data_IF_403558466991
#
_entry.id   IF_403558466991
#
_cell.length_a   1.000
_cell.length_b   1.000
_cell.length_c   1.000
_cell.angle_alpha   90.00
_cell.angle_beta   90.00
_cell.angle_gamma   90.00
#
_symmetry.space_group_name_H-M   'P 1'
#
loop_
_entity.id
_entity.type
_entity.pdbx_description
1 polymer ?
#
# COMPACT_ATOMS: atom_id res chain seq x y z
N UNK A 1 10.50 1.67 2.60
CA UNK A 1 9.52 2.79 3.18
C UNK A 1 9.62 3.02 4.01
N UNK A 2 8.98 4.49 4.22
CA UNK A 2 9.30 5.11 5.81
C UNK A 2 8.91 4.37 6.56
N UNK A 3 9.35 4.41 7.70
CA UNK A 3 9.03 3.93 8.80
C UNK A 3 8.50 4.86 10.04
N UNK A 4 7.47 4.13 10.54
CA UNK A 4 6.95 4.94 12.06
C UNK A 4 7.69 4.79 12.91
N UNK A 5 7.51 6.05 13.98
CA UNK A 5 8.14 5.87 15.36
C UNK A 5 6.62 6.56 16.16
N UNK A 6 5.78 5.40 16.58
CA UNK A 6 4.76 5.73 17.37
C UNK A 6 5.44 6.23 19.14
N UNK A 7 4.25 7.02 19.46
CA UNK A 7 4.53 7.25 20.46
C UNK A 7 3.41 7.90 21.79
N UNK A 8 3.11 7.35 23.18
CA UNK A 8 2.31 7.54 23.88
C UNK A 8 2.13 8.58 24.71
N UNK A 9 0.91 9.31 24.65
CA UNK A 9 0.42 10.30 25.21
C UNK A 9 -0.47 10.36 26.41
N UNK A 10 -0.17 11.20 27.48
CA UNK A 10 -1.00 11.38 28.42
C UNK A 10 -2.28 12.86 28.65
N UNK A 11 -3.06 13.20 29.14
CA UNK A 11 -3.43 14.18 29.22
C UNK A 11 -4.24 14.67 27.66
N UNK A 12 -4.77 13.98 26.72
CA UNK A 12 -5.12 14.03 26.30
C UNK A 12 -6.67 14.07 25.98
N UNK A 13 -7.71 15.08 26.35
CA UNK A 13 -9.39 14.84 26.49
C UNK A 13 -9.92 14.12 24.78
N UNK A 14 -10.03 12.84 25.26
CA UNK A 14 -10.64 11.69 24.14
C UNK A 14 -11.67 12.09 23.21
N UNK A 15 -12.82 12.98 24.07
CA UNK A 15 -13.90 13.46 24.12
C UNK A 15 -13.79 14.64 23.44
N UNK A 16 -13.16 15.73 23.01
CA UNK A 16 -12.61 16.64 22.29
C UNK A 16 -11.74 16.40 21.52
N UNK A 17 -11.13 15.04 21.24
CA UNK A 17 -10.60 14.84 19.86
C UNK A 17 -11.73 13.72 18.98
N UNK A 18 -12.59 12.70 19.45
CA UNK A 18 -13.22 12.68 18.74
C UNK A 18 -14.49 13.69 18.50
N UNK A 19 -14.88 14.72 18.82
CA UNK A 19 -15.71 16.00 18.71
C UNK A 19 -15.36 16.37 17.29
N UNK A 20 -13.85 16.89 17.28
CA UNK A 20 -12.88 17.50 17.10
C UNK A 20 -12.90 16.71 15.57
N UNK A 21 -12.90 15.54 15.54
CA UNK A 21 -12.50 14.97 13.98
C UNK A 21 -13.85 14.36 13.37
N UNK A 22 -14.91 14.12 13.90
CA UNK A 22 -16.52 13.92 13.69
C UNK A 22 -17.34 14.97 13.29
N UNK A 23 -17.15 16.41 13.76
CA UNK A 23 -17.04 17.83 13.15
C UNK A 23 -16.22 18.03 11.80
N UNK A 24 -15.28 17.59 11.79
CA UNK A 24 -13.93 18.14 10.58
C UNK A 24 -14.21 17.18 9.11
N UNK A 25 -14.96 15.92 9.75
CA UNK A 25 -15.26 14.65 9.03
C UNK A 25 -16.62 15.14 8.06
N UNK A 26 -17.31 15.46 8.93
CA UNK A 26 -18.49 15.45 8.69
C UNK A 26 -18.93 16.98 7.62
N UNK A 27 -18.06 18.00 8.42
CA UNK A 27 -18.31 19.76 7.70
C UNK A 27 -17.15 19.73 6.59
N UNK A 28 -16.28 18.92 6.61
CA UNK A 28 -15.37 19.62 5.44
C UNK A 28 -14.92 18.36 4.42
N UNK A 29 -15.85 17.02 4.71
CA UNK A 29 -15.53 16.00 3.83
C UNK A 29 -13.83 15.21 3.77
N UNK A 30 -12.92 15.53 5.15
CA UNK A 30 -11.58 15.76 5.17
C UNK A 30 -11.28 14.02 4.90
N UNK A 31 -12.50 13.09 5.16
CA UNK A 31 -12.10 11.71 5.60
C UNK A 31 -11.19 11.37 6.65
N UNK A 32 -11.16 12.62 7.69
CA UNK A 32 -10.73 12.40 8.73
C UNK A 32 -12.18 11.47 10.13
N UNK A 33 -12.07 10.89 10.89
CA UNK A 33 -13.14 10.03 11.64
C UNK A 33 -12.16 9.79 13.11
N UNK A 34 -13.51 9.52 14.10
CA UNK A 34 -12.84 8.60 15.21
C UNK A 34 -14.73 7.88 15.38
N UNK A 35 -13.90 6.70 15.82
CA UNK A 35 -14.68 5.70 16.50
C UNK A 35 -14.61 4.92 17.60
N UNK A 36 -15.22 4.71 18.24
CA UNK A 36 -14.82 3.84 19.76
C UNK A 36 -13.37 4.12 20.44
N UNK A 37 -12.30 3.47 20.37
CA UNK A 37 -11.39 4.02 20.87
C UNK A 37 -9.86 4.60 20.11
N UNK A 38 -10.50 4.88 18.37
CA UNK A 38 -9.66 4.87 17.30
C UNK A 38 -9.89 6.09 16.73
N UNK A 39 -9.15 6.56 15.94
CA UNK A 39 -9.01 7.96 15.06
C UNK A 39 -8.18 8.47 14.15
N UNK A 40 -8.53 8.80 13.51
CA UNK A 40 -7.39 9.83 11.97
C UNK A 40 -8.29 10.47 11.70
N UNK A 41 -6.46 11.13 11.27
CA UNK A 41 -7.41 12.74 10.79
C UNK A 41 -6.15 13.93 11.40
N UNK A 42 -6.96 14.60 11.42
CA UNK A 42 -5.70 16.03 11.84
C UNK A 42 -4.54 16.55 10.84
N UNK A 43 -4.88 16.02 9.17
CA UNK A 43 -3.84 16.16 8.34
C UNK A 43 -3.16 17.38 8.15
N UNK A 44 -3.84 18.67 7.91
CA UNK A 44 -3.32 20.42 8.13
C UNK A 44 -2.50 20.28 9.07
N UNK A 45 -3.22 19.88 10.56
CA UNK A 45 -2.10 19.82 11.58
C UNK A 45 -0.90 19.13 11.23
N UNK A 46 -0.70 17.70 11.24
CA UNK A 46 0.41 16.45 10.43
C UNK A 46 1.21 18.08 9.34
N UNK A 47 0.69 18.33 8.70
CA UNK A 47 1.43 19.07 7.27
C UNK A 47 2.38 20.48 7.64
N UNK A 48 1.29 20.75 8.99
CA UNK A 48 2.15 22.24 8.96
C UNK A 48 3.11 22.11 9.86
N UNK A 49 3.51 20.87 10.74
CA UNK A 49 5.10 21.04 11.51
C UNK A 49 5.77 20.70 10.55
N UNK A 50 7.28 21.31 11.20
CA UNK A 50 8.38 21.56 10.81
C UNK A 50 9.42 20.71 11.42
N UNK A 51 9.69 20.10 11.08
CA UNK A 51 10.86 19.01 11.33
C UNK A 51 12.45 19.65 11.96
N UNK A 52 13.15 18.98 12.26
CA UNK A 52 14.50 18.97 12.78
C UNK A 52 15.47 18.84 11.68
N UNK A 53 15.03 17.78 10.46
CA UNK A 53 15.54 17.27 9.50
C UNK A 53 14.52 17.20 8.65
N UNK A 54 14.09 18.17 7.77
CA UNK A 54 13.17 17.44 6.59
C UNK A 54 13.58 17.06 5.91
N UNK A 55 14.48 16.10 5.94
CA UNK A 55 14.88 15.19 4.58
C UNK A 55 14.62 13.48 5.77
N UNK A 56 14.54 14.02 6.69
CA UNK A 56 14.52 12.41 7.70
C UNK A 56 13.51 12.29 8.00
N UNK A 57 12.34 13.31 8.63
CA UNK A 57 11.09 13.32 8.84
C UNK A 57 9.87 14.30 8.41
N UNK A 58 8.80 13.50 8.86
CA UNK A 58 7.27 14.15 8.24
C UNK A 58 7.02 13.88 9.04
N UNK A 59 5.78 14.24 9.64
CA UNK A 59 4.76 14.58 10.11
C UNK A 59 3.48 14.44 9.32
N UNK A 60 2.59 13.29 9.61
CA UNK A 60 1.25 13.42 8.97
C UNK A 60 0.21 13.39 9.41
N UNK A 61 -0.79 13.61 8.79
CA UNK A 61 -2.43 13.04 9.74
C UNK A 61 -1.77 11.87 10.80
N UNK A 62 -2.84 12.48 11.79
CA UNK A 62 -2.66 11.40 13.41
C UNK A 62 -3.34 10.43 13.27
N UNK A 63 -3.05 9.49 13.48
CA UNK A 63 -3.98 7.74 14.13
C UNK A 63 -3.54 7.92 15.76
N UNK A 64 -4.66 7.75 15.80
CA UNK A 64 -4.47 7.72 17.79
C UNK A 64 -5.61 6.35 18.07
N UNK A 65 -5.02 5.93 19.14
CA UNK A 65 -5.49 4.66 19.52
C UNK A 65 -5.29 5.01 21.43
N UNK A 66 -6.59 5.34 22.00
CA UNK A 66 -7.13 5.34 23.35
C UNK A 66 -6.62 4.05 23.94
N UNK A 67 -5.95 3.96 24.93
CA UNK A 67 -5.87 3.14 25.56
C UNK A 67 -7.06 2.91 27.20
N UNK A 68 -6.95 1.96 27.72
CA UNK A 68 -7.90 1.94 29.15
C UNK A 68 -7.36 2.97 30.31
N UNK A 69 -6.11 2.88 30.08
CA UNK A 69 -5.24 3.69 31.38
C UNK A 69 -6.00 5.32 31.03
N UNK A 70 -6.45 5.75 29.69
CA UNK A 70 -6.78 6.77 29.06
C UNK A 70 -5.57 7.68 28.72
N UNK A 71 -4.48 7.11 28.46
CA UNK A 71 -3.28 7.58 27.29
C UNK A 71 -3.68 6.94 26.08
N UNK A 72 -2.76 8.03 25.24
CA UNK A 72 -3.53 8.02 23.50
C UNK A 72 -2.40 6.94 22.79
N UNK A 73 -1.84 6.41 22.19
CA UNK A 73 -0.93 6.35 21.38
C UNK A 73 -1.28 7.04 20.36
N UNK A 74 -0.07 7.68 19.52
CA UNK A 74 -0.10 8.69 18.25
C UNK A 74 0.95 7.75 16.81
N UNK A 75 0.19 7.20 15.98
CA UNK A 75 1.00 6.86 14.92
C UNK A 75 0.91 8.24 13.88
N UNK A 76 2.04 8.81 13.54
CA UNK A 76 2.32 9.56 12.63
C UNK A 76 3.56 10.26 12.26
N UNK A 77 4.75 10.16 13.39
CA UNK A 77 6.03 10.55 12.60
C UNK A 77 6.65 9.33 11.75
N UNK A 78 6.88 9.50 10.40
CA UNK A 78 7.59 9.10 9.46
C UNK A 78 8.72 9.24 9.71
N UNK A 79 9.72 8.32 9.43
CA UNK A 79 11.32 8.59 9.72
C UNK A 79 12.08 7.97 7.87
N UNK A 80 12.32 8.53 7.44
CA UNK A 80 12.88 7.93 6.49
C UNK A 80 14.39 7.57 6.20
N UNK A 81 14.58 6.82 5.67
CA UNK A 81 16.50 6.05 5.35
C UNK A 81 16.48 5.36 6.56
N UNK A 82 15.70 4.51 7.08
CA UNK A 82 15.81 3.38 8.15
C UNK A 82 15.77 2.12 7.46
N UNK A 83 17.06 1.87 7.82
CA UNK A 83 17.52 0.27 6.85
C UNK A 83 16.59 -0.57 7.91
N UNK A 84 15.66 -1.40 7.59
CA UNK A 84 15.17 -2.71 8.03
C UNK A 84 15.64 -3.94 7.97
N UNK A 85 17.11 -4.02 7.27
CA UNK A 85 17.89 -5.33 7.02
C UNK A 85 19.18 -5.03 8.33
N UNK A 86 19.48 -4.08 8.97
CA UNK A 86 20.25 -4.10 9.74
C UNK A 86 20.23 -4.72 11.25
N UNK A 87 20.82 -5.92 11.07
CA UNK A 87 20.82 -6.52 12.74
C UNK A 87 20.99 -6.03 14.19
N UNK A 88 19.82 -5.94 14.32
CA UNK A 88 19.51 -5.31 16.54
C UNK A 88 19.12 -3.54 15.90
N UNK A 89 18.51 -3.34 14.41
CA UNK A 89 18.03 -1.79 14.10
C UNK A 89 19.60 -1.12 14.16
N UNK A 90 18.81 0.69 13.91
CA UNK A 90 19.74 1.53 13.80
C UNK A 90 19.14 2.73 15.17
N UNK A 91 19.70 2.15 16.32
CA UNK A 91 19.72 2.78 17.55
C UNK A 91 20.11 3.89 17.76
N UNK A 92 21.06 4.91 17.24
CA UNK A 92 21.34 5.61 16.97
C UNK A 92 20.37 7.00 16.42
N UNK A 93 19.74 6.32 15.10
CA UNK A 93 18.51 7.10 14.07
C UNK A 93 17.00 6.93 15.46
N UNK A 94 17.10 5.59 15.91
CA UNK A 94 15.98 5.97 17.38
C UNK A 94 15.72 6.63 18.26
N UNK A 95 16.90 6.81 18.84
CA UNK A 95 17.23 7.92 19.82
C UNK A 95 17.24 9.44 19.27
N UNK A 96 17.34 9.50 17.81
CA UNK A 96 17.46 10.86 17.08
C UNK A 96 15.98 11.18 16.94
N UNK A 97 14.96 10.02 16.31
CA UNK A 97 13.58 10.60 16.32
C UNK A 97 12.59 10.35 17.95
N UNK A 98 13.08 10.01 18.76
CA UNK A 98 12.54 10.49 20.10
C UNK A 98 12.96 11.50 20.44
N UNK A 99 13.70 11.78 20.02
CA UNK A 99 14.17 13.71 20.02
C UNK A 99 13.18 14.62 19.53
N UNK A 100 12.43 14.17 17.95
CA UNK A 100 11.94 14.47 17.49
C UNK A 100 10.58 14.21 17.80
N UNK A 101 10.17 12.95 18.03
CA UNK A 101 9.05 13.31 18.84
C UNK A 101 8.22 14.39 20.56
N UNK A 102 9.67 14.40 20.93
CA UNK A 102 9.20 15.70 21.84
C UNK A 102 9.37 17.03 21.26
N UNK A 103 9.59 17.21 20.16
CA UNK A 103 9.08 18.34 19.20
C UNK A 103 8.33 18.41 18.66
N UNK A 104 7.56 17.07 18.12
CA UNK A 104 6.09 17.49 17.76
C UNK A 104 5.26 17.54 18.72
N UNK A 105 5.13 16.71 20.14
CA UNK A 105 4.82 16.94 21.43
C UNK A 105 4.14 18.29 21.53
N UNK A 106 5.48 19.16 21.77
CA UNK A 106 6.00 20.50 21.64
C UNK A 106 5.04 21.36 21.03
N UNK A 107 5.26 21.06 19.94
CA UNK A 107 4.34 21.43 18.28
C UNK A 107 2.80 21.08 18.41
N UNK A 108 2.19 19.85 18.92
CA UNK A 108 1.06 19.91 18.75
C UNK A 108 -0.10 20.51 20.09
N UNK A 109 1.13 21.12 21.01
CA UNK A 109 0.53 21.31 22.55
C UNK A 109 0.36 23.16 22.09
N UNK A 110 1.65 23.20 21.43
CA UNK A 110 0.87 25.14 20.83
C UNK A 110 0.14 25.53 19.67
N UNK A 111 0.38 24.34 18.39
CA UNK A 111 -0.97 24.05 17.65
C UNK A 111 -2.20 24.17 17.45
N UNK A 112 -2.46 23.28 18.74
CA UNK A 112 -4.03 22.81 18.93
C UNK A 112 -4.58 22.56 20.60
N UNK A 113 -3.67 23.68 21.48
CA UNK A 113 -3.97 23.79 22.90
C UNK A 113 -5.06 23.09 23.25
N UNK A 114 -6.90 23.63 22.86
CA UNK A 114 -7.51 22.94 23.08
C UNK A 114 -7.51 21.37 23.49
N UNK A 115 -6.70 20.70 22.54
CA UNK A 115 -6.72 19.27 22.36
C UNK A 115 -5.46 18.62 22.59
N UNK A 116 -4.15 19.29 22.93
CA UNK A 116 -3.06 18.45 23.34
C UNK A 116 -2.27 19.68 24.31
N UNK A 117 -2.42 20.68 24.39
CA UNK A 117 -2.09 21.56 25.58
C UNK A 117 -1.54 21.34 27.06
N UNK A 118 -2.57 19.96 27.33
CA UNK A 118 -2.05 19.22 28.63
C UNK A 118 -1.17 18.38 28.01
N UNK A 119 -1.18 17.90 27.02
CA UNK A 119 -0.55 16.87 26.19
C UNK A 119 0.62 16.40 27.24
N UNK A 120 1.25 15.07 27.76
CA UNK A 120 2.37 14.75 28.04
C UNK A 120 3.13 13.15 27.43
N UNK A 121 4.50 13.41 27.40
CA UNK A 121 4.77 12.50 26.36
C UNK A 121 5.55 11.04 27.66
N UNK A 122 4.60 10.04 27.63
CA UNK A 122 4.83 9.00 28.62
C UNK A 122 5.98 8.30 28.13
N UNK A 123 5.94 7.83 26.59
CA UNK A 123 6.93 7.16 26.27
C UNK A 123 6.89 6.86 24.64
N UNK A 124 8.15 6.82 23.71
CA UNK A 124 8.18 6.34 22.59
C UNK A 124 7.95 4.77 22.29
N UNK A 125 7.79 4.40 21.41
CA UNK A 125 7.79 2.37 21.06
C UNK A 125 9.06 2.17 21.07
N UNK A 126 9.69 1.00 21.93
CA UNK A 126 11.04 0.53 21.40
C UNK A 126 11.51 0.32 20.23
N UNK A 127 10.48 0.01 19.06
CA UNK A 127 10.94 0.23 18.09
C UNK A 127 10.69 0.69 17.07
N UNK A 128 11.09 0.86 15.71
CA UNK A 128 10.75 1.71 14.66
C UNK A 128 9.42 0.57 13.65
N UNK A 129 8.20 1.06 13.69
CA UNK A 129 7.07 0.42 12.61
C UNK A 129 8.20 0.50 11.50
N UNK A 130 8.51 -0.86 10.76
CA UNK A 130 8.78 -1.47 10.02
C UNK A 130 7.87 -1.45 8.92
N UNK A 131 7.17 -0.93 7.47
CA UNK A 131 6.48 -1.01 7.19
C UNK A 131 6.83 -2.26 5.79
N UNK A 132 7.65 -2.04 5.62
CA UNK A 132 8.32 -3.07 4.49
C UNK A 132 9.90 -3.05 4.57
N UNK A 133 10.04 -4.58 4.24
CA UNK A 133 11.77 -5.12 4.43
C UNK A 133 11.90 -6.05 3.38
N UNK A 134 12.10 -7.17 3.96
CA UNK A 134 12.30 -8.46 2.78
C UNK A 134 11.01 -9.62 2.77
N UNK A 135 10.51 -10.17 1.61
CA UNK A 135 9.81 -10.66 1.50
C UNK A 135 9.92 -12.10 0.89
N UNK A 136 10.25 -13.27 1.73
CA UNK A 136 10.22 -14.61 1.59
C UNK A 136 9.83 -15.13 0.48
N UNK A 137 10.04 -16.26 -0.14
CA UNK A 137 9.27 -16.81 -1.68
C UNK A 137 9.18 -18.57 -1.01
N UNK A 138 7.95 -18.20 -0.80
CA UNK A 138 6.73 -18.77 -0.59
C UNK A 138 6.44 -20.05 -2.19
N UNK A 139 5.76 -20.95 -1.73
CA UNK A 139 5.03 -21.73 -2.06
C UNK A 139 3.69 -20.92 -3.09
N UNK A 140 3.55 -19.60 -2.37
CA UNK A 140 2.71 -18.64 -3.67
C UNK A 140 3.32 -17.58 -3.31
N UNK A 141 3.00 -16.60 -3.98
CA UNK A 141 3.63 -14.91 -3.74
C UNK A 141 2.25 -14.24 -3.82
N UNK A 142 1.45 -13.74 -3.06
CA UNK A 142 0.14 -13.31 -3.29
C UNK A 142 0.47 -12.23 -3.55
N UNK A 143 -0.26 -11.61 -4.97
CA UNK A 143 0.13 -10.63 -6.06
C UNK A 143 -1.05 -9.61 -5.68
N UNK A 144 -0.84 -8.45 -5.85
CA UNK A 144 -1.22 -7.29 -6.21
C UNK A 144 -2.55 -7.02 -7.03
N UNK A 145 -2.59 -8.09 -7.90
CA UNK A 145 -4.09 -8.25 -8.69
C UNK A 145 -5.10 -9.41 -7.87
N UNK A 146 -4.44 -10.16 -7.05
CA UNK A 146 -5.04 -11.19 -6.70
C UNK A 146 -5.78 -10.33 -4.89
N UNK A 147 -4.87 -9.81 -4.63
CA UNK A 147 -5.44 -8.58 -3.55
C UNK A 147 -6.80 -7.58 -3.81
N UNK A 148 -6.50 -6.56 -5.16
CA UNK A 148 -7.52 -6.15 -5.48
C UNK A 148 -9.01 -6.39 -5.82
N UNK A 149 -8.55 -7.57 -6.72
CA UNK A 149 -10.10 -7.99 -7.44
C UNK A 149 -10.37 -9.78 -6.30
N UNK A 150 -10.31 -9.83 -5.48
CA UNK A 150 -10.38 -10.14 -3.89
C UNK A 150 -10.25 -11.97 -3.94
N UNK A 151 -9.48 -12.10 -5.22
CA UNK A 151 -9.70 -13.58 -5.30
C UNK A 151 -9.17 -14.47 -3.81
N UNK A 152 -9.73 -15.77 -3.95
CA UNK A 152 -9.94 -16.85 -3.64
C UNK A 152 -8.83 -17.94 -3.70
N UNK A 153 -8.90 -18.60 -2.83
CA UNK A 153 -8.11 -19.81 -2.63
C UNK A 153 -8.39 -21.41 -2.52
N UNK A 154 -7.81 -22.27 -3.05
CA UNK A 154 -8.54 -23.59 -2.32
C UNK A 154 -7.83 -23.74 -0.85
N UNK A 155 -6.84 -23.29 -0.79
CA UNK A 155 -6.30 -23.30 0.53
C UNK A 155 -5.87 -21.92 0.97
N UNK A 156 -7.42 -21.33 1.20
CA UNK A 156 -7.31 -19.79 1.85
C UNK A 156 -7.06 -19.53 3.27
N UNK A 157 -7.00 -19.59 4.59
CA UNK A 157 -6.35 -19.68 5.86
C UNK A 157 -6.58 -18.24 6.22
N UNK A 158 -6.84 -17.02 5.95
CA UNK A 158 -7.24 -16.18 6.34
C UNK A 158 -7.68 -15.15 5.27
N UNK A 159 -8.83 -14.03 5.20
CA UNK A 159 -9.62 -12.65 4.61
C UNK A 159 -8.81 -11.58 4.93
N UNK A 160 -8.34 -11.09 4.06
CA UNK A 160 -8.16 -9.57 3.95
C UNK A 160 -9.03 -8.47 3.28
N UNK A 161 -8.86 -7.31 3.75
CA UNK A 161 -10.21 -6.44 2.63
C UNK A 161 -8.82 -4.91 3.36
N UNK A 162 -7.92 -4.41 3.67
CA UNK A 162 -7.59 -3.46 3.85
C UNK A 162 -6.95 -2.71 2.41
N UNK A 163 -7.66 -1.27 2.21
CA UNK A 163 -7.14 -0.95 1.03
C UNK A 163 -5.06 -1.29 0.60
N UNK A 164 -4.68 -0.76 -0.52
CA UNK A 164 -3.39 -1.24 -0.84
C UNK A 164 -3.05 0.48 -0.38
N UNK A 165 -3.23 0.89 0.51
CA UNK A 165 -1.74 2.03 1.46
C UNK A 165 -0.76 1.64 1.74
N UNK A 166 0.21 2.10 0.59
CA UNK A 166 1.84 2.18 0.96
C UNK A 166 1.93 3.66 1.09
N UNK A 167 3.05 3.98 1.95
CA UNK A 167 3.75 5.26 2.25
C UNK A 167 4.57 5.47 1.21
N UNK A 168 5.54 6.51 1.52
CA UNK A 168 6.60 6.68 0.43
C UNK A 168 7.62 6.42 1.21
N UNK A 169 8.50 5.60 0.10
CA UNK A 169 9.76 5.36 0.34
C UNK A 169 10.76 6.55 0.53
N UNK A 170 10.82 6.97 -0.24
CA UNK A 170 11.20 9.05 -0.24
C UNK A 170 10.54 10.45 0.16
N UNK A 171 11.38 11.36 0.28
CA UNK A 171 11.12 12.13 0.59
C UNK A 171 10.36 13.23 -0.38
N UNK A 172 9.71 13.66 -0.46
CA UNK A 172 8.81 14.40 -1.88
C UNK A 172 7.61 12.87 -2.35
N UNK A 173 8.40 11.98 -2.07
CA UNK A 173 7.03 11.43 -2.62
C UNK A 173 5.81 11.42 -2.44
N UNK A 174 4.76 10.75 -3.25
CA UNK A 174 3.59 10.76 -3.22
C UNK A 174 3.31 9.52 -2.50
N UNK A 175 1.75 9.27 -1.72
CA UNK A 175 1.67 7.84 -1.44
C UNK A 175 1.48 7.23 -2.40
N UNK A 176 1.47 5.43 -2.05
CA UNK A 176 0.86 4.43 -2.86
C UNK A 176 -0.34 4.35 -2.44
N UNK A 177 -1.17 4.84 -2.87
CA UNK A 177 -3.04 4.99 -2.61
C UNK A 177 -3.02 3.96 -4.20
N UNK A 178 -3.65 2.69 -4.45
CA UNK A 178 -3.50 1.72 -5.24
C UNK A 178 -5.12 0.87 -4.68
N UNK A 179 -6.09 1.70 -4.80
CA UNK A 179 -7.46 1.46 -4.64
C UNK A 179 -7.98 0.69 -2.78
N UNK A 180 -9.18 0.68 -2.96
CA UNK A 180 -9.71 -0.47 -2.17
C UNK A 180 -10.05 -1.94 -2.98
N UNK A 181 -9.28 -3.02 -2.10
CA UNK A 181 -9.50 -4.36 -2.32
C UNK A 181 -10.88 -4.61 -1.99
N UNK A 182 -11.15 -5.78 -2.96
CA UNK A 182 -12.39 -6.54 -2.64
C UNK A 182 -11.93 -7.80 -1.42
N UNK A 183 -12.97 -8.16 -0.62
CA UNK A 183 -12.09 -8.75 0.26
C UNK A 183 -11.57 -10.34 -0.40
N UNK A 184 -10.53 -10.46 -0.33
CA UNK A 184 -9.36 -11.57 -0.32
C UNK A 184 -8.95 -13.05 0.08
N UNK A 185 -8.85 -14.28 -0.18
CA UNK A 185 -8.19 -14.72 0.56
C UNK A 185 -6.92 -14.38 0.78
N UNK A 186 -5.92 -15.25 1.88
CA UNK A 186 -4.56 -15.49 1.59
C UNK A 186 -4.61 -17.28 1.76
N UNK A 187 -3.75 -17.70 0.66
CA UNK A 187 -3.56 -18.82 0.71
C UNK A 187 -2.55 -19.80 1.75
N UNK A 188 -2.84 -20.61 1.99
CA UNK A 188 -1.27 -21.13 3.30
C UNK A 188 -0.05 -20.81 2.86
N UNK A 189 -0.07 -21.67 1.52
CA UNK A 189 1.09 -21.79 1.10
C UNK A 189 1.78 -20.55 0.75
N UNK A 190 1.09 -19.63 0.85
CA UNK A 190 1.90 -18.19 1.36
C UNK A 190 3.19 -17.66 2.58
N UNK A 191 2.39 -18.55 3.63
CA UNK A 191 3.37 -18.69 4.80
C UNK A 191 4.28 -19.94 4.45
N UNK A 192 4.09 -20.69 3.66
CA UNK A 192 4.96 -21.54 3.50
C UNK A 192 6.54 -21.51 2.61
N UNK A 193 8.25 -21.19 2.93
CA UNK A 193 8.91 -20.43 2.29
C UNK A 193 9.08 -21.87 1.38
N UNK A 194 9.79 -22.08 0.35
CA UNK A 194 10.51 -22.82 -0.44
C UNK A 194 11.61 -22.99 0.38
N UNK A 195 12.00 -24.87 0.10
CA UNK A 195 12.96 -25.02 0.77
C UNK A 195 13.15 -25.27 1.94
N UNK A 196 12.08 -24.75 2.84
CA UNK A 196 12.15 -25.59 4.14
C UNK A 196 10.59 -25.79 4.74
N UNK A 197 10.49 -27.21 5.55
CA UNK A 197 9.67 -28.07 6.17
C UNK A 197 8.79 -27.48 7.13
N UNK A 198 9.34 -26.96 8.24
CA UNK A 198 9.57 -26.95 9.10
C UNK A 198 9.13 -25.56 9.88
N UNK A 199 9.08 -24.46 9.07
CA UNK A 199 9.15 -23.03 9.03
C UNK A 199 7.81 -22.01 8.20
N UNK A 200 6.76 -21.84 9.23
CA UNK A 200 5.74 -20.49 9.16
C UNK A 200 6.24 -19.72 9.21
N UNK A 201 6.13 -18.63 7.75
CA UNK A 201 5.93 -17.25 8.00
C UNK A 201 4.64 -16.32 8.22
N UNK A 202 4.20 -16.11 8.84
CA UNK A 202 2.81 -14.82 9.58
C UNK A 202 2.71 -13.43 9.35
N UNK A 203 4.57 -13.20 9.37
CA UNK A 203 4.86 -11.29 9.43
C UNK A 203 4.59 -11.08 8.02
N UNK A 204 4.74 -10.02 8.09
CA UNK A 204 5.05 -8.99 7.11
C UNK A 204 5.84 -9.28 6.27
N UNK A 205 7.07 -10.33 6.35
CA UNK A 205 8.00 -10.96 5.25
C UNK A 205 7.42 -11.95 5.28
N UNK A 206 6.21 -12.43 4.77
CA UNK A 206 5.34 -13.94 4.36
C UNK A 206 5.53 -13.59 2.49
N UNK A 207 5.30 -14.43 2.13
CA UNK A 207 5.35 -14.21 0.76
C UNK A 207 4.45 -13.32 0.08
N UNK A 208 4.45 -12.02 -0.43
CA UNK A 208 3.75 -10.75 -1.08
C UNK A 208 4.51 -10.18 -1.79
N UNK A 209 3.63 -10.09 -2.62
CA UNK A 209 4.52 -8.63 -3.86
C UNK A 209 4.90 -7.42 -2.53
N UNK A 210 5.36 -6.58 -3.26
CA UNK A 210 5.44 -5.29 -2.35
C UNK A 210 4.22 -4.49 -2.61
N UNK A 211 3.38 -4.83 -3.65
CA UNK A 211 2.71 -3.78 -3.38
C UNK A 211 1.17 -4.74 -2.81
N UNK A 212 0.80 -5.98 -3.22
CA UNK A 212 -0.09 -6.99 -2.05
C UNK A 212 0.41 -6.45 -0.67
N UNK A 213 1.55 -6.36 -0.02
CA UNK A 213 2.24 -6.33 1.65
C UNK A 213 1.52 -4.87 1.50
N UNK A 214 0.98 -3.44 0.86
CA UNK A 214 0.31 -2.51 1.31
C UNK A 214 -1.03 -2.90 2.19
N UNK A 215 -1.70 -4.06 1.51
CA UNK A 215 -2.93 -4.65 2.54
C UNK A 215 -2.48 -5.46 3.45
N UNK A 216 -1.45 -6.48 2.97
CA UNK A 216 -1.95 -7.95 3.43
C UNK A 216 -0.81 -7.69 4.97
N UNK A 217 0.00 -6.85 5.05
CA UNK A 217 0.60 -6.90 6.38
C UNK A 217 0.30 -6.37 7.43
N UNK A 218 -0.84 -5.39 7.56
CA UNK A 218 -1.69 -4.70 8.36
C UNK A 218 -2.20 -6.00 9.70
N UNK A 219 -2.25 -5.85 10.86
CA UNK A 219 -2.31 -6.19 11.91
C UNK A 219 -3.23 -7.27 12.12
N UNK A 220 -4.30 -6.94 11.98
CA UNK A 220 -5.59 -8.02 11.85
C UNK A 220 -5.15 -8.98 11.05
N UNK A 221 -4.67 -8.85 9.75
CA UNK A 221 -4.78 -10.17 8.82
C UNK A 221 -3.64 -11.02 9.69
N UNK A 222 -2.27 -9.97 9.80
CA UNK A 222 -1.45 -11.41 10.52
C UNK A 222 -1.90 -11.84 11.89
N UNK A 223 -2.86 -11.38 12.40
CA UNK A 223 -3.17 -12.27 13.50
C UNK A 223 -4.51 -13.19 13.43
N UNK A 224 -4.72 -13.19 12.13
CA UNK A 224 -5.34 -14.43 11.39
C UNK A 224 -4.49 -15.43 11.13
N UNK A 225 -3.58 -14.97 9.95
CA UNK A 225 -2.04 -15.83 9.75
C UNK A 225 -1.36 -16.83 10.94
N UNK A 226 -1.28 -15.85 12.34
CA UNK A 226 -0.73 -16.29 13.15
C UNK A 226 -1.67 -17.30 13.67
N UNK A 227 -3.15 -17.53 14.06
CA UNK A 227 -3.93 -18.55 14.53
C UNK A 227 -3.90 -19.35 12.89
N UNK A 228 -4.14 -19.30 11.74
CA UNK A 228 -3.60 -20.45 10.71
C UNK A 228 -2.55 -21.06 11.22
N UNK A 229 -1.35 -20.72 11.41
CA UNK A 229 -0.11 -21.40 11.51
C UNK A 229 0.03 -22.33 12.80
N UNK A 230 -0.76 -21.76 13.93
CA UNK A 230 -0.90 -22.37 15.59
C UNK A 230 -1.37 -23.36 15.24
N UNK A 231 -2.56 -23.50 14.25
CA UNK A 231 -3.45 -24.53 13.99
C UNK A 231 -3.02 -25.55 13.03
N UNK A 232 -2.12 -24.82 11.54
CA UNK A 232 -1.16 -26.09 10.91
C UNK A 232 -0.09 -26.63 11.65
N UNK A 233 0.01 -26.27 12.80
CA UNK A 233 1.66 -26.55 13.54
C UNK A 233 0.97 -27.87 14.32
N UNK A 234 -0.27 -27.72 14.86
CA UNK A 234 -0.88 -28.15 15.63
C UNK A 234 -0.97 -30.23 14.47
N UNK A 235 -1.74 -29.58 13.58
CA UNK A 235 -2.35 -30.54 12.22
C UNK A 235 -1.01 -31.46 11.61
N UNK A 236 0.28 -30.62 11.69
CA UNK A 236 0.80 -31.06 10.75
C UNK A 236 1.83 -32.11 11.64
N UNK A 237 2.10 -31.38 13.04
CA UNK A 237 2.59 -32.60 14.38
C UNK A 237 1.40 -34.19 14.21
N UNK A 238 -0.08 -33.95 14.36
CA UNK A 238 -0.49 -35.31 14.44
C UNK A 238 -0.83 -35.55 13.45
N UNK A 239 -0.61 -35.31 12.37
CA UNK A 239 -0.88 -36.66 10.87
C UNK A 239 0.65 -37.00 10.43
N UNK A 240 1.39 -36.16 10.99
CA UNK A 240 3.36 -36.60 11.01
C UNK A 240 3.25 -35.94 9.08
N UNK A 241 2.84 -35.13 9.01
CA UNK A 241 3.10 -34.14 7.88
C UNK A 241 4.18 -32.99 8.00
N UNK A 242 4.82 -32.89 6.86
CA UNK A 242 5.26 -31.23 6.75
C UNK A 242 4.34 -30.20 6.26
N UNK A 243 5.07 -28.98 6.51
CA UNK A 243 4.25 -27.65 5.96
C UNK A 243 3.91 -27.70 4.36
N UNK A 244 5.03 -28.06 3.31
CA UNK A 244 4.26 -28.45 1.98
C UNK A 244 3.27 -29.33 1.80
N UNK A 245 3.94 -30.24 2.33
CA UNK A 245 2.39 -31.69 2.16
C UNK A 245 1.32 -30.90 2.96
N UNK A 246 1.15 -30.63 3.77
CA UNK A 246 -0.15 -29.44 4.40
C UNK A 246 -0.63 -28.92 3.88
N UNK A 247 0.18 -28.18 2.70
CA UNK A 247 -0.04 -26.92 1.88
C UNK A 247 -1.15 -28.11 0.86
N UNK A 248 -0.54 -28.79 0.27
CA UNK A 248 -0.99 -29.97 -0.38
C UNK A 248 -2.58 -30.18 -0.28
N UNK A 249 -2.77 -30.50 0.98
CA UNK A 249 -4.48 -30.87 1.44
C UNK A 249 -4.31 -30.23 2.39
N UNK A 250 -5.21 -28.96 2.47
CA UNK A 250 -5.55 -28.25 3.11
C UNK A 250 -7.00 -28.29 3.60
N UNK A 251 -7.65 -29.06 3.43
CA UNK A 251 -8.97 -29.44 3.71
C UNK A 251 -9.10 -29.53 5.20
N UNK A 252 -8.41 -30.46 6.21
CA UNK A 252 -8.39 -30.53 7.26
C UNK A 252 -8.04 -29.22 8.61
N UNK A 253 -7.13 -28.18 7.33
CA UNK A 253 -6.55 -27.08 8.20
C UNK A 253 -7.84 -25.90 7.79
N UNK A 254 -8.17 -26.29 7.07
CA UNK A 254 -9.49 -25.09 6.32
C UNK A 254 -10.97 -25.45 7.32
N UNK A 255 -10.98 -26.89 7.12
CA UNK A 255 -12.39 -27.28 8.96
C UNK A 255 -11.91 -26.89 9.69
N UNK A 256 -11.08 -27.32 10.67
CA UNK A 256 -10.27 -26.76 11.74
C UNK A 256 -10.35 -25.26 11.80
N UNK A 257 -10.06 -24.46 11.23
CA UNK A 257 -10.27 -23.17 11.51
C UNK A 257 -11.78 -22.64 11.39
N UNK A 258 -12.46 -23.35 10.40
CA UNK A 258 -14.25 -23.05 10.72
C UNK A 258 -14.46 -23.43 11.94
N UNK A 259 -14.00 -24.60 12.53
CA UNK A 259 -14.56 -24.88 13.50
C UNK A 259 -14.19 -24.00 14.87
N UNK A 260 -12.93 -23.17 14.80
CA UNK A 260 -13.08 -22.22 15.77
C UNK A 260 -13.55 -21.16 15.35
N UNK A 261 -14.07 -20.80 14.38
CA UNK A 261 -14.90 -19.84 13.96
C UNK A 261 -13.98 -18.63 13.15
N UNK A 262 -13.35 -18.72 12.31
CA UNK A 262 -12.47 -18.41 11.20
C UNK A 262 -13.84 -18.00 10.48
N UNK A 263 -13.52 -16.81 9.82
CA UNK A 263 -13.89 -16.77 8.34
C UNK A 263 -13.15 -16.72 7.03
N UNK A 264 -13.15 -17.71 6.64
CA UNK A 264 -12.61 -18.17 5.12
C UNK A 264 -13.01 -17.91 3.81
N UNK A 265 -14.36 -16.89 4.01
CA UNK A 265 -15.08 -16.51 2.48
C UNK A 265 -14.57 -15.38 1.80
N UNK A 266 -13.66 -14.89 1.19
CA UNK A 266 -13.46 -13.97 0.38
C UNK A 266 -14.86 -13.38 -0.38
N UNK A 267 -14.98 -12.12 -0.71
CA UNK A 267 -16.14 -11.82 -2.15
C UNK A 267 -15.53 -11.33 -2.81
N UNK A 268 -15.45 -11.86 -4.01
CA UNK A 268 -14.70 -11.62 -5.16
C UNK A 268 -15.07 -10.56 -5.94
N UNK A 269 -15.07 -9.91 -6.73
CA UNK A 269 -15.10 -8.80 -7.48
C UNK A 269 -14.78 -9.26 -8.82
N UNK A 270 -15.93 -9.03 -10.03
CA UNK A 270 -15.88 -9.55 -10.87
C UNK A 270 -14.45 -8.99 -12.15
N UNK A 271 -13.66 -9.71 -12.20
CA UNK A 271 -12.36 -9.03 -13.31
C UNK A 271 -12.85 -8.89 -14.74
N UNK A 272 -13.97 -9.35 -15.26
CA UNK A 272 -14.47 -9.57 -16.76
C UNK A 272 -14.24 -8.43 -17.45
N UNK A 273 -14.85 -7.08 -16.20
CA UNK A 273 -15.54 -5.68 -17.00
C UNK A 273 -13.89 -5.25 -17.43
N UNK A 274 -13.09 -5.43 -16.51
CA UNK A 274 -12.16 -5.12 -16.93
C UNK A 274 -10.96 -5.44 -17.85
N UNK A 275 -11.28 -6.66 -17.90
CA UNK A 275 -10.42 -7.74 -19.05
C UNK A 275 -10.71 -7.54 -20.36
N UNK A 276 -11.93 -7.08 -20.45
CA UNK A 276 -12.94 -6.57 -21.70
C UNK A 276 -11.84 -5.99 -22.41
N UNK A 277 -11.13 -4.63 -21.53
CA UNK A 277 -10.97 -3.63 -22.01
C UNK A 277 -9.41 -3.69 -22.34
N UNK A 278 -8.99 -3.75 -23.98
CA UNK A 278 -7.76 -4.09 -24.17
C UNK A 278 -6.06 -3.86 -23.35
N UNK A 279 -6.64 -2.79 -23.01
CA UNK A 279 -5.45 -2.20 -22.12
C UNK A 279 -5.02 -3.10 -20.60
N UNK A 280 -5.69 -3.79 -20.30
CA UNK A 280 -6.02 -4.64 -19.15
C UNK A 280 -4.84 -5.22 -18.49
N UNK A 281 -3.80 -6.36 -19.64
CA UNK A 281 -2.84 -6.56 -19.56
C UNK A 281 -1.55 -5.65 -18.85
N UNK A 282 -1.63 -4.27 -19.86
CA UNK A 282 -0.94 -2.99 -19.85
C UNK A 282 -0.92 -2.53 -18.01
N UNK A 283 -2.29 -2.67 -17.68
CA UNK A 283 -3.03 -1.63 -16.18
C UNK A 283 -2.57 -2.84 -15.71
N UNK A 284 -2.37 -3.95 -15.78
CA UNK A 284 -2.55 -5.37 -14.15
C UNK A 284 -0.65 -4.72 -14.22
N UNK A 285 -0.06 -4.90 -15.02
CA UNK A 285 1.76 -5.40 -14.76
C UNK A 285 2.14 -3.23 -14.48
N UNK A 286 1.65 -2.61 -14.85
CA UNK A 286 1.82 -1.47 -14.16
C UNK A 286 1.52 -1.12 -12.55
N UNK A 287 0.49 -1.84 -12.03
CA UNK A 287 -0.49 -1.78 -11.05
C UNK A 287 0.22 -2.60 -10.21
N UNK A 288 0.73 -3.71 -10.80
CA UNK A 288 1.95 -4.90 -10.13
C UNK A 288 2.63 -4.08 -9.50
N UNK A 289 2.82 -2.90 -9.99
CA UNK A 289 4.49 -1.89 -9.57
C UNK A 289 4.58 -0.97 -9.53
N UNK A 290 3.05 -0.47 -8.95
CA UNK A 290 2.69 0.79 -8.46
C UNK A 290 3.24 1.68 -9.27
N UNK A 291 2.31 1.41 -10.09
CA UNK A 291 2.75 2.41 -11.20
C UNK A 291 1.04 3.08 -12.00
N UNK A 292 0.14 2.38 -11.14
CA UNK A 292 -1.47 2.60 -11.43
C UNK A 292 -2.20 3.20 -10.31
N UNK A 293 -1.73 4.45 -9.82
CA UNK A 293 -2.85 4.99 -8.76
C UNK A 293 -4.75 4.64 -9.49
N UNK A 294 -5.19 4.36 -8.19
CA UNK A 294 -6.58 4.02 -7.74
C UNK A 294 -6.97 4.66 -7.40
N UNK A 295 -8.06 5.72 -7.06
CA UNK A 295 -9.14 5.99 -5.27
C UNK A 295 -9.54 5.32 -4.74
N UNK A 296 -9.07 5.24 -3.21
CA UNK A 296 -10.29 5.02 -2.00
C UNK A 296 -11.25 4.26 -2.62
N UNK A 297 -12.12 5.20 -3.47
CA UNK A 297 -13.51 5.01 -3.64
C UNK A 297 -13.70 4.43 -4.93
N UNK A 298 -12.58 3.61 -5.36
CA UNK A 298 -12.76 2.35 -6.31
C UNK A 298 -12.21 1.15 -5.35
N UNK A 299 -13.56 0.19 -5.73
CA UNK A 299 -13.45 -1.09 -4.93
C UNK A 299 -13.18 -2.05 -5.47
N UNK A 300 -12.68 -3.06 -5.56
CA UNK A 300 -12.21 -4.31 -6.27
C UNK A 300 -11.96 -4.55 -7.39
N UNK A 301 -11.32 -3.09 -8.46
CA UNK A 301 -11.33 -3.15 -9.43
C UNK A 301 -10.27 -1.85 -10.11
N UNK A 302 -10.03 -1.88 -11.62
CA UNK A 302 -9.76 -0.71 -12.18
C UNK A 302 -9.96 0.08 -12.63
N UNK A 303 -11.78 -0.25 -13.03
CA UNK A 303 -12.56 1.02 -13.39
C UNK A 303 -11.85 1.47 -15.13
N UNK A 304 -11.44 0.95 -15.94
CA UNK A 304 -10.59 0.82 -17.17
C UNK A 304 -11.57 1.87 -17.97
N UNK A 305 -12.89 1.67 -17.91
CA UNK A 305 -13.77 2.77 -18.68
C UNK A 305 -13.63 4.12 -18.14
N UNK A 306 -13.56 4.53 -16.92
CA UNK A 306 -13.97 5.49 -16.15
C UNK A 306 -12.71 6.68 -16.79
N UNK A 307 -13.18 7.59 -16.54
CA UNK A 307 -12.08 8.65 -16.98
C UNK A 307 -10.16 8.90 -15.09
N UNK A 308 -9.38 8.73 -16.00
CA UNK A 308 -8.53 9.38 -15.14
C UNK A 308 -8.51 10.49 -14.68
N UNK A 309 -7.94 10.43 -12.93
CA UNK A 309 -8.01 12.08 -12.15
C UNK A 309 -6.64 12.44 -12.84
N UNK A 310 -6.88 13.73 -12.73
CA UNK A 310 -5.49 14.31 -13.12
C UNK A 310 -4.16 14.34 -11.93
N UNK A 311 -4.65 14.15 -10.85
CA UNK A 311 -3.45 13.92 -9.58
C UNK A 311 -3.56 12.06 -10.02
N UNK A 312 -4.22 11.20 -10.21
CA UNK A 312 -3.90 9.96 -10.54
C UNK A 312 -2.64 9.47 -11.89
N UNK A 313 -2.83 10.40 -12.63
CA UNK A 313 -2.01 10.53 -13.59
C UNK A 313 -0.55 10.73 -13.17
N UNK A 314 -0.52 12.24 -12.59
CA UNK A 314 0.64 12.98 -12.06
C UNK A 314 1.26 11.95 -11.24
N UNK A 315 0.68 11.28 -10.20
CA UNK A 315 1.10 10.23 -8.99
C UNK A 315 2.22 9.42 -10.21
N UNK A 316 1.14 8.96 -10.61
CA UNK A 316 1.99 7.43 -11.73
C UNK A 316 3.66 7.49 -12.42
N UNK A 317 3.42 9.29 -13.01
CA UNK A 317 4.70 9.56 -13.67
C UNK A 317 5.96 9.74 -12.37
N UNK A 318 5.30 10.64 -11.39
CA UNK A 318 6.03 11.01 -10.22
C UNK A 318 6.80 9.65 -9.92
N UNK A 319 6.09 8.68 -9.51
CA UNK A 319 6.44 7.35 -8.87
C UNK A 319 7.73 6.54 -10.05
N UNK A 320 7.24 6.54 -11.22
CA UNK A 320 8.14 6.14 -11.99
C UNK A 320 9.51 7.08 -12.48
N UNK A 321 9.19 8.32 -12.82
CA UNK A 321 11.16 9.34 -12.79
C UNK A 321 11.35 9.27 -11.62
N UNK A 322 10.82 9.23 -10.20
CA UNK A 322 11.55 9.52 -8.83
C UNK A 322 11.91 8.13 -8.65
N UNK A 323 11.63 6.82 -9.34
CA UNK A 323 12.44 5.38 -9.45
C UNK A 323 13.22 5.15 -10.20
N UNK A 324 13.40 5.34 -11.05
CA UNK A 324 14.58 5.39 -12.49
C UNK A 324 15.15 6.77 -12.68
N UNK A 325 14.98 7.70 -12.71
CA UNK A 325 15.54 8.77 -13.01
C UNK A 325 15.46 10.01 -11.71
N UNK A 326 15.74 9.63 -10.21
CA UNK A 326 15.85 10.38 -9.22
C UNK A 326 16.88 12.00 -9.77
N UNK A 327 16.33 12.98 -9.31
CA UNK A 327 16.84 14.18 -9.48
C UNK A 327 16.67 14.78 -11.73
N UNK A 328 16.02 14.23 -12.53
CA UNK A 328 15.85 14.31 -13.61
C UNK A 328 15.06 15.67 -13.66
N UNK A 329 15.32 16.41 -14.96
CA UNK A 329 14.37 17.27 -15.47
C UNK A 329 12.86 16.99 -15.48
N UNK A 330 12.96 16.07 -15.99
CA UNK A 330 11.57 15.13 -15.95
C UNK A 330 10.57 14.73 -14.91
N UNK A 331 11.35 14.41 -13.41
CA UNK A 331 10.92 14.41 -12.54
C UNK A 331 10.57 16.05 -11.91
N UNK A 332 11.66 16.88 -12.13
CA UNK A 332 10.74 18.49 -12.00
C UNK A 332 9.73 18.58 -12.63
N UNK A 333 9.71 18.35 -13.79
CA UNK A 333 8.45 19.15 -14.44
C UNK A 333 7.18 18.20 -14.29
N UNK A 334 7.13 16.96 -13.68
CA UNK A 334 6.21 16.51 -12.96
C UNK A 334 5.54 17.21 -11.78
N UNK A 335 6.50 17.52 -10.88
CA UNK A 335 6.44 17.91 -9.72
C UNK A 335 5.69 19.64 -9.99
N UNK A 336 6.33 20.18 -10.62
CA UNK A 336 5.48 21.61 -11.33
C UNK A 336 4.24 21.25 -11.56
N UNK A 337 3.67 20.15 -12.34
CA UNK A 337 2.70 20.17 -13.18
C UNK A 337 1.40 19.59 -11.85
N UNK A 338 2.29 18.56 -10.57
CA UNK A 338 1.80 18.31 -9.31
C UNK A 338 1.23 19.68 -8.54
N UNK A 339 1.57 20.46 -8.71
CA UNK A 339 1.55 21.76 -7.99
C UNK A 339 0.72 22.33 -9.06
N UNK A 340 0.65 23.04 -9.72
CA UNK A 340 -0.32 23.34 -11.03
C UNK A 340 -1.97 23.24 -10.95
N UNK A 341 -1.75 22.26 -11.05
CA UNK A 341 -3.14 21.15 -11.26
C UNK A 341 -3.95 21.15 -9.38
N UNK A 342 -3.12 21.21 -8.74
CA UNK A 342 -3.30 21.08 -7.21
C UNK A 342 -5.01 21.46 -6.76
N UNK A 343 -5.31 22.20 -6.93
CA UNK A 343 -6.89 22.54 -7.57
C UNK A 343 -7.75 21.36 -7.86
N UNK A 344 -7.35 20.67 -8.74
CA UNK A 344 -8.23 19.91 -9.65
C UNK A 344 -8.02 18.19 -9.70
N UNK A 345 -7.08 18.02 -8.82
CA UNK A 345 -6.36 16.55 -8.57
C UNK A 345 -7.47 15.66 -8.60
N UNK A 346 -8.29 15.91 -8.05
CA UNK A 346 -10.31 14.72 -8.13
C UNK A 346 -10.43 14.99 -9.75
N UNK A 347 -10.31 15.86 -10.36
CA UNK A 347 -11.13 16.30 -11.74
C UNK A 347 -10.88 15.02 -12.52
N UNK A 348 -11.66 14.79 -13.75
CA UNK A 348 -10.98 14.06 -14.88
C UNK A 348 -10.15 15.08 -15.79
N UNK A 349 -8.59 14.27 -15.95
CA UNK A 349 -7.92 14.60 -16.80
C UNK A 349 -8.67 14.38 -18.51
N UNK A 350 -8.18 15.61 -18.94
CA UNK A 350 -8.45 15.42 -20.52
C UNK A 350 -7.51 14.85 -21.38
N UNK A 351 -7.38 14.68 -22.72
CA UNK A 351 -6.50 14.13 -23.63
C UNK A 351 -5.86 15.14 -23.87
N UNK A 352 -6.45 16.44 -24.47
CA UNK A 352 -5.57 17.45 -24.77
C UNK A 352 -4.48 18.08 -23.39
N UNK A 353 -4.96 17.94 -22.19
CA UNK A 353 -4.66 18.67 -20.76
C UNK A 353 -2.98 17.08 -20.76
N UNK A 354 -3.34 16.10 -20.93
CA UNK A 354 -2.28 15.05 -21.30
C UNK A 354 -1.59 15.14 -22.14
N UNK A 355 -1.57 15.59 -23.51
CA UNK A 355 -0.73 15.61 -24.16
C UNK A 355 -0.13 17.08 -24.15
N UNK A 356 -0.42 18.09 -23.53
CA UNK A 356 0.33 19.18 -22.59
C UNK A 356 1.37 18.81 -21.58
N UNK A 357 1.09 17.93 -21.08
CA UNK A 357 1.84 17.38 -19.84
C UNK A 357 3.29 16.43 -20.25
N UNK A 358 2.75 15.79 -21.27
CA UNK A 358 3.84 14.54 -21.90
C UNK A 358 4.86 15.68 -22.85
N UNK A 359 3.97 16.97 -23.90
CA UNK A 359 5.34 17.55 -24.25
C UNK A 359 6.01 18.08 -23.34
N UNK A 360 5.83 18.94 -22.26
CA UNK A 360 6.56 19.08 -21.29
C UNK A 360 7.36 18.07 -21.01
N UNK A 361 7.22 16.93 -20.70
CA UNK A 361 8.50 16.07 -20.48
C UNK A 361 8.76 15.59 -21.67
N UNK A 362 9.15 15.93 -22.90
CA UNK A 362 9.61 16.15 -24.17
C UNK A 362 9.37 14.77 -24.45
N UNK A 363 8.15 14.29 -24.45
CA UNK A 363 7.70 12.85 -25.18
C UNK A 363 6.67 13.59 -26.68
N UNK A 364 7.22 12.77 -27.60
CA UNK A 364 6.28 12.96 -28.95
C UNK A 364 4.96 12.09 -29.02
N UNK A 365 4.58 11.33 -27.72
CA UNK A 365 3.37 10.81 -28.08
C UNK A 365 2.51 11.59 -27.86
N UNK A 366 1.55 11.25 -28.97
CA UNK A 366 0.24 12.36 -28.91
C UNK A 366 -1.07 11.67 -28.73
N UNK A 367 -1.90 11.89 -28.37
CA UNK A 367 -3.61 10.87 -27.99
C UNK A 367 -4.12 11.96 -28.84
N UNK A 368 -5.20 11.78 -29.57
CA UNK A 368 -6.10 12.72 -30.67
C UNK A 368 -6.68 14.17 -30.01
N UNK A 369 -6.61 14.70 -30.66
CA UNK A 369 -7.13 16.35 -30.20
C UNK A 369 -8.47 16.69 -30.32
N UNK A 370 -8.81 15.53 -29.64
CA UNK A 370 -10.17 16.26 -29.30
C UNK A 370 -10.43 16.14 -27.57
N UNK A 371 -11.37 17.24 -27.31
CA UNK A 371 -11.50 17.65 -25.62
C UNK A 371 -12.70 16.51 -24.89
N UNK A 372 -11.78 15.12 -25.00
CA UNK A 372 -12.85 14.49 -24.19
C UNK A 372 -12.29 14.10 -22.99
N UNK A 373 -12.56 13.78 -21.85
CA UNK A 373 -11.83 13.15 -20.66
C UNK A 373 -10.86 11.54 -21.04
N UNK A 374 -9.77 11.52 -20.87
CA UNK A 374 -8.73 9.99 -20.81
C UNK A 374 -9.79 8.94 -20.19
N UNK A 375 -9.88 8.48 -20.35
CA UNK A 375 -10.14 7.11 -19.90
C UNK A 375 -8.83 6.65 -19.38
N UNK A 376 -9.32 5.65 -17.99
CA UNK A 376 -7.89 5.25 -17.48
C UNK A 376 -7.35 3.60 -18.07
N UNK A 377 -7.96 3.24 -19.08
CA UNK A 377 -7.57 2.24 -20.17
C UNK A 377 -6.58 2.69 -21.12
N UNK A 378 -6.61 4.84 -21.53
CA UNK A 378 -6.33 4.67 -22.57
C UNK A 378 -4.77 5.55 -22.08
N UNK A 379 -5.22 5.52 -20.35
CA UNK A 379 -4.28 6.18 -19.90
C UNK A 379 -3.00 4.71 -19.25
N UNK A 380 -3.58 3.65 -19.13
CA UNK A 380 -2.60 2.74 -18.88
C UNK A 380 -1.79 2.23 -19.85
N UNK A 381 -2.66 2.39 -20.75
CA UNK A 381 -1.71 2.07 -22.56
C UNK A 381 -0.91 2.74 -22.75
N UNK A 382 -1.19 4.50 -22.63
CA UNK A 382 0.07 5.19 -22.83
C UNK A 382 1.34 5.21 -21.82
N UNK A 383 0.77 4.81 -20.40
CA UNK A 383 1.94 5.02 -19.21
C UNK A 383 2.64 3.35 -19.89
N UNK A 384 2.32 2.57 -19.86
CA UNK A 384 2.70 1.45 -20.63
C UNK A 384 3.85 1.46 -21.72
N UNK A 385 2.98 2.28 -23.09
CA UNK A 385 4.48 2.62 -23.99
C UNK A 385 5.53 3.45 -22.98
N UNK A 386 5.01 4.44 -22.44
CA UNK A 386 6.37 5.56 -21.52
C UNK A 386 6.82 4.55 -21.28
N UNK A 387 6.69 4.38 -20.41
CA UNK A 387 7.56 2.69 -19.04
C UNK A 387 8.06 1.53 -19.74
N UNK A 388 7.52 0.79 -20.68
CA UNK A 388 7.80 -0.52 -20.85
C UNK A 388 9.26 -0.58 -21.22
N UNK A 389 9.90 0.22 -22.56
CA UNK A 389 11.51 0.51 -22.87
C UNK A 389 12.33 0.12 -21.64
N UNK A 390 11.87 1.23 -20.47
CA UNK A 390 13.00 0.96 -19.46
C UNK A 390 12.08 -0.19 -18.37
N UNK A 391 11.01 -0.74 -18.01
CA UNK A 391 11.04 -2.34 -17.55
C UNK A 391 11.28 -2.93 -18.34
N UNK A 392 11.43 -3.28 -19.38
CA UNK A 392 11.47 -4.33 -20.19
C UNK A 392 13.26 -4.17 -20.79
N UNK A 393 14.11 -3.22 -20.72
CA UNK A 393 15.60 -3.51 -21.12
C UNK A 393 16.49 -4.00 -20.12
N UNK A 394 17.68 -4.14 -20.80
CA UNK A 394 18.55 -5.73 -20.68
C UNK A 394 18.92 -5.73 -19.24
N UNK A 395 18.51 -5.37 -18.49
CA UNK A 395 19.04 -5.21 -16.29
C UNK A 395 18.38 -5.57 -15.65
N UNK A 396 16.74 -6.40 -16.32
CA UNK A 396 15.97 -6.77 -14.98
C UNK A 396 15.73 -8.82 -15.52
N UNK A 397 16.45 -8.82 -16.86
CA UNK A 397 16.06 -10.25 -17.19
C UNK A 397 17.22 -11.37 -16.63
N UNK A 398 18.00 -11.08 -15.51
CA UNK A 398 18.53 -12.22 -14.80
C UNK A 398 17.22 -13.08 -13.90
N UNK A 399 16.49 -13.65 -14.13
CA UNK A 399 15.85 -14.74 -13.85
C UNK A 399 17.05 -15.08 -12.48
N UNK A 400 16.93 -15.20 -11.25
CA UNK A 400 17.68 -16.51 -10.08
C UNK A 400 17.16 -17.22 -10.06
N UNK A 401 16.75 -18.38 -10.63
CA UNK A 401 16.96 -19.68 -10.65
C UNK A 401 15.25 -19.72 -10.50
N UNK A 402 14.33 -20.78 -11.35
CA UNK A 402 13.26 -20.98 -11.25
C UNK A 402 12.44 -21.38 -12.24
N UNK A 403 11.44 -22.44 -13.04
CA UNK A 403 10.87 -22.79 -13.96
C UNK A 403 9.48 -22.62 -13.83
N UNK A 404 8.85 -21.80 -14.97
CA UNK A 404 7.83 -21.23 -15.52
C UNK A 404 6.66 -22.60 -15.05
N UNK A 405 5.78 -22.29 -14.03
CA UNK A 405 4.73 -23.48 -14.20
C UNK A 405 3.50 -22.11 -15.05
N UNK A 406 3.18 -22.65 -16.68
CA UNK A 406 2.27 -22.88 -17.38
C UNK A 406 1.55 -21.70 -17.61
N UNK A 407 2.19 -20.65 -18.23
CA UNK A 407 0.94 -20.06 -19.41
C UNK A 407 0.17 -20.78 -19.96
N UNK A 408 -0.91 -21.47 -19.86
CA UNK A 408 -1.82 -21.62 -20.47
C UNK A 408 -2.57 -20.70 -21.78
N UNK A 409 -1.76 -19.78 -22.29
CA UNK A 409 -2.35 -19.02 -23.67
C UNK A 409 -2.02 -19.80 -25.08
N UNK A 410 -3.25 -19.96 -25.54
CA UNK A 410 -3.41 -20.54 -26.50
C UNK A 410 -2.63 -19.50 -27.75
N UNK A 411 -1.44 -19.70 -28.21
CA UNK A 411 -0.90 -19.38 -29.24
C UNK A 411 -1.62 -19.92 -30.87
N UNK A 412 -2.68 -18.97 -31.35
CA UNK A 412 -2.77 -19.23 -32.66
C UNK A 412 -3.36 -17.53 -32.81
N UNK A 413 -3.15 -16.66 -33.71
CA UNK A 413 -3.70 -16.02 -35.10
C UNK A 413 -2.88 -15.75 -36.00
N UNK A 414 -3.10 -15.57 -37.32
CA UNK A 414 -2.17 -15.70 -39.02
C UNK A 414 -1.88 -14.48 -39.08
N UNK A 415 -1.04 -14.49 -39.58
CA UNK A 415 -0.59 -13.31 -40.95
C UNK A 415 -1.50 -12.38 -41.25
N UNK A 416 -0.99 -11.27 -41.11
CA UNK A 416 -0.84 -9.94 -42.71
C UNK A 416 0.30 -9.77 -43.09
N UNK A 417 -0.09 -10.33 -44.74
CA UNK A 417 0.39 -10.10 -45.79
C UNK A 417 -0.78 -9.03 -46.03
N UNK A 418 -0.79 -7.32 -46.72
CA UNK A 418 0.32 -7.43 -47.52
C UNK A 418 0.97 -5.90 -46.67
#
# INVERSE_FOLDING_TARGET
MAAGLSFRLEGVPWWGVWLALNYDGVVRHSGSGAWGSSAWGFGPLGFAYRPSDPERYRLRGLNLARQRDGSVWVNALLVYGVDGTAPGGDRRLHRQAAGEVERVVGYLRRAAPALFGTAQLVEVAPEFYLRESRHLLGLYRLRADDVLYGRDFPDTVAVGSYPLDGQSYRRGEALYLLGTPAPYGVPFRTMVPRGLDNLLVVSQAASYDSVAAFSARVVPLQMALGEAAGTAAYLAKRQALEFPALAAQPEALREQLLRQGANLLPEPSDPRKDMANPAYPAAIELYRRGLFSTPYFMVGRLYLEEPMAVGDFLINLQHFYGARYPGSSALQAVQDEMWFFRGRWRQALYRTEANRILERLGMHLRLPENNRPLRRGEAAALLWELFRPSLLGPDWLRPQGGEDPGTGVPSAMPGFSR
#
